data_IF_289945192308
#
_entry.id   IF_289945192308
#
_cell.length_a   1.000
_cell.length_b   1.000
_cell.length_c   1.000
_cell.angle_alpha   90.00
_cell.angle_beta   90.00
_cell.angle_gamma   90.00
#
_symmetry.space_group_name_H-M   'P 1'
#
loop_
_entity.id
_entity.type
_entity.pdbx_description
1 polymer ?
#
# COMPACT_ATOMS: atom_id res chain seq x y z
N UNK A 1 -14.64 1.22 -22.13
CA UNK A 1 -14.33 2.16 -21.16
C UNK A 1 -12.76 2.22 -20.65
N UNK A 2 -12.07 3.50 -21.19
CA UNK A 2 -10.61 3.73 -20.60
C UNK A 2 -10.86 3.90 -19.09
N UNK A 3 -10.86 3.28 -18.25
CA UNK A 3 -11.25 3.76 -16.94
C UNK A 3 -9.39 4.12 -16.33
N UNK A 4 -9.64 5.33 -16.36
CA UNK A 4 -8.52 5.92 -15.38
C UNK A 4 -8.28 5.77 -13.77
N UNK A 5 -7.23 5.53 -13.51
CA UNK A 5 -7.49 5.38 -11.98
C UNK A 5 -7.42 6.58 -11.10
N UNK A 6 -8.23 6.23 -9.91
CA UNK A 6 -8.05 7.78 -8.99
C UNK A 6 -7.52 6.93 -7.87
N UNK A 7 -6.87 8.09 -7.73
CA UNK A 7 -6.08 7.74 -6.05
C UNK A 7 -6.38 9.09 -4.80
N UNK A 8 -6.98 7.70 -3.99
CA UNK A 8 -7.32 8.33 -2.97
C UNK A 8 -6.32 8.60 -2.29
N UNK A 9 -6.26 9.56 -1.37
CA UNK A 9 -5.22 10.39 -0.87
C UNK A 9 -5.66 11.04 0.53
N UNK A 10 -5.76 10.57 1.52
CA UNK A 10 -5.78 10.74 3.33
C UNK A 10 -4.52 11.76 3.80
N UNK A 11 -5.22 13.30 3.76
CA UNK A 11 -4.18 14.25 4.02
C UNK A 11 -4.08 15.31 5.55
N UNK A 12 -3.37 15.48 5.94
CA UNK A 12 -3.08 15.49 7.53
C UNK A 12 -2.49 17.22 7.56
N UNK A 13 -1.70 17.05 6.64
CA UNK A 13 -0.83 18.38 6.59
C UNK A 13 0.74 18.36 6.77
N UNK A 14 1.07 16.70 7.79
CA UNK A 14 2.06 16.59 7.73
C UNK A 14 2.94 16.46 6.76
N UNK A 15 4.41 16.62 6.80
CA UNK A 15 5.45 16.09 6.08
C UNK A 15 4.93 15.05 5.22
N UNK A 16 4.65 13.53 5.78
CA UNK A 16 4.53 12.16 5.40
C UNK A 16 3.16 12.15 4.15
N UNK A 17 2.36 13.14 4.91
CA UNK A 17 1.12 12.94 4.28
C UNK A 17 0.85 13.65 3.00
N UNK A 18 1.97 14.85 2.57
CA UNK A 18 2.69 15.41 1.60
C UNK A 18 3.99 14.49 0.50
N UNK A 19 4.58 13.72 1.18
CA UNK A 19 5.42 12.41 0.62
C UNK A 19 4.02 11.76 -0.08
N UNK A 20 3.29 11.11 0.72
CA UNK A 20 2.40 10.46 -0.50
C UNK A 20 1.43 10.87 -1.14
N UNK A 21 1.40 12.27 -1.13
CA UNK A 21 0.66 13.14 -2.02
C UNK A 21 1.30 13.46 -3.52
N UNK A 22 3.26 13.60 -2.89
CA UNK A 22 3.64 13.18 -4.38
C UNK A 22 3.82 11.85 -5.04
N UNK A 23 4.10 11.40 -4.03
CA UNK A 23 3.76 10.17 -4.97
C UNK A 23 2.59 9.59 -5.86
N UNK A 24 1.37 9.89 -4.59
CA UNK A 24 0.40 10.06 -5.64
C UNK A 24 -0.04 10.57 -7.23
N UNK A 25 0.93 11.64 -7.38
CA UNK A 25 1.14 12.56 -8.09
C UNK A 25 2.10 11.38 -9.12
N UNK A 26 2.53 11.09 -9.29
CA UNK A 26 4.22 10.76 -9.57
C UNK A 26 3.17 9.21 -10.21
N UNK A 27 2.45 8.47 -9.53
CA UNK A 27 1.46 7.16 -10.16
C UNK A 27 0.19 8.52 -11.46
N UNK A 28 -0.60 9.17 -10.64
CA UNK A 28 -1.49 9.64 -11.82
C UNK A 28 -0.67 10.51 -13.20
N UNK A 29 0.36 10.55 -12.83
CA UNK A 29 1.10 11.04 -14.43
C UNK A 29 1.28 9.75 -15.12
N UNK A 30 1.76 8.74 -14.68
CA UNK A 30 2.67 7.45 -15.23
C UNK A 30 1.51 6.76 -15.65
N UNK A 31 0.49 7.06 -15.00
CA UNK A 31 -0.96 6.14 -15.32
C UNK A 31 -2.47 7.31 -16.07
N UNK A 32 -2.18 8.29 -16.37
CA UNK A 32 -3.23 9.16 -16.58
C UNK A 32 -4.20 9.40 -15.77
N UNK A 33 -3.74 8.89 -14.46
CA UNK A 33 -4.56 9.02 -13.28
C UNK A 33 -5.04 10.65 -12.85
N UNK A 34 -5.97 10.76 -11.06
CA UNK A 34 -6.21 11.62 -11.05
C UNK A 34 -5.76 11.46 -9.68
N UNK A 35 -5.91 12.44 -8.52
CA UNK A 35 -6.03 12.45 -7.32
C UNK A 35 -6.68 13.10 -6.29
N UNK A 36 -7.80 12.35 -5.48
CA UNK A 36 -8.42 13.25 -4.54
C UNK A 36 -7.97 13.07 -3.10
N UNK A 37 -7.87 14.41 -2.60
CA UNK A 37 -6.88 14.63 -1.73
C UNK A 37 -8.12 15.36 -0.61
N UNK A 38 -7.93 14.34 0.51
CA UNK A 38 -9.19 14.12 1.32
C UNK A 38 -8.55 14.53 2.58
N UNK A 39 -8.96 15.49 3.03
CA UNK A 39 -8.24 16.30 4.38
C UNK A 39 -10.02 15.44 5.42
N UNK A 40 -9.89 15.15 7.17
CA UNK A 40 -11.01 14.91 7.66
C UNK A 40 -10.53 15.79 8.82
N UNK A 41 -11.49 16.69 9.40
CA UNK A 41 -11.65 17.43 10.59
C UNK A 41 -12.63 17.10 11.68
N UNK A 42 -12.40 17.19 12.83
CA UNK A 42 -13.17 16.36 13.91
C UNK A 42 -14.48 17.38 14.04
N UNK A 43 -14.72 18.53 13.92
CA UNK A 43 -15.43 19.38 14.39
C UNK A 43 -15.95 20.55 13.20
N UNK A 44 -17.07 20.93 13.11
CA UNK A 44 -17.39 22.18 11.65
C UNK A 44 -16.39 23.45 11.92
N UNK A 45 -16.26 23.92 13.33
CA UNK A 45 -15.18 25.01 12.93
C UNK A 45 -14.22 25.23 12.13
N UNK A 46 -13.18 23.98 12.32
CA UNK A 46 -12.02 23.69 11.86
C UNK A 46 -12.14 23.42 10.34
N UNK A 47 -13.33 23.31 9.61
CA UNK A 47 -13.50 23.12 7.98
C UNK A 47 -13.03 23.88 7.41
N UNK A 48 -12.94 25.23 7.39
CA UNK A 48 -12.83 26.72 7.16
C UNK A 48 -11.52 26.81 7.12
N UNK A 49 -10.57 26.08 7.94
CA UNK A 49 -9.58 26.37 7.82
C UNK A 49 -8.64 25.52 7.59
N UNK A 50 -9.22 24.29 7.49
CA UNK A 50 -8.54 22.94 6.54
C UNK A 50 -8.86 23.27 5.16
N UNK A 51 -9.77 23.78 4.57
CA UNK A 51 -10.21 24.41 3.10
C UNK A 51 -9.51 25.42 2.74
N UNK A 52 -8.75 26.47 3.47
CA UNK A 52 -7.71 27.25 3.32
C UNK A 52 -6.05 26.59 2.91
N UNK A 53 -6.07 25.77 4.09
CA UNK A 53 -4.88 25.26 3.80
C UNK A 53 -4.21 24.25 3.25
N UNK A 54 -5.66 23.07 2.54
CA UNK A 54 -5.62 22.50 1.42
C UNK A 54 -5.69 23.00 -0.07
N UNK A 55 -6.29 24.31 -0.14
CA UNK A 55 -5.93 25.42 -1.47
C UNK A 55 -4.46 25.96 -1.33
N UNK A 56 -3.88 26.22 0.26
CA UNK A 56 -2.77 26.33 -0.33
C UNK A 56 -1.38 25.17 -0.71
N UNK A 57 -1.70 23.98 -0.36
CA UNK A 57 -0.99 22.63 -0.72
C UNK A 57 -1.10 22.87 -2.07
N UNK A 58 -1.93 22.82 -2.61
CA UNK A 58 -2.12 23.12 -4.27
C UNK A 58 -2.06 24.42 -5.04
N UNK A 59 -2.20 25.69 -4.80
CA UNK A 59 -1.70 26.19 -5.03
C UNK A 59 0.02 26.57 -5.30
N UNK A 60 0.80 25.71 -4.45
CA UNK A 60 2.01 25.58 -4.28
C UNK A 60 2.53 24.59 -5.11
N UNK A 61 2.02 23.54 -5.67
CA UNK A 61 2.33 22.74 -6.68
C UNK A 61 2.26 23.49 -8.48
N UNK A 62 2.94 22.16 -8.91
CA UNK A 62 3.13 22.72 -10.60
C UNK A 62 1.83 23.20 -11.30
N UNK A 63 1.34 24.01 -12.25
CA UNK A 63 -0.12 23.74 -12.54
C UNK A 63 -0.42 22.35 -13.72
N UNK A 64 0.85 21.34 -13.90
CA UNK A 64 0.29 20.28 -14.44
C UNK A 64 -0.39 19.45 -13.11
N UNK A 65 0.02 19.19 -11.91
CA UNK A 65 -0.23 18.55 -10.82
C UNK A 65 -1.53 19.35 -10.11
N UNK A 66 -1.69 20.19 -10.35
CA UNK A 66 -3.02 21.01 -9.66
C UNK A 66 -4.22 20.78 -10.57
N UNK A 67 -4.01 20.59 -11.71
CA UNK A 67 -5.14 20.04 -12.79
C UNK A 67 -5.50 18.18 -12.34
N UNK A 68 -4.54 17.84 -11.87
CA UNK A 68 -5.01 15.79 -11.60
C UNK A 68 -5.72 15.80 -10.26
N UNK A 69 -5.89 17.04 -9.78
CA UNK A 69 -6.07 16.85 -8.28
C UNK A 69 -7.53 17.29 -8.00
N UNK A 70 -8.30 16.72 -6.87
CA UNK A 70 -9.69 16.85 -6.86
C UNK A 70 -9.84 17.06 -5.07
N UNK A 71 -9.84 18.26 -3.84
CA UNK A 71 -9.82 18.32 -2.98
C UNK A 71 -11.24 18.27 -2.08
N UNK A 72 -11.21 17.77 -0.86
CA UNK A 72 -12.41 17.29 0.01
C UNK A 72 -11.96 17.46 1.31
N UNK A 73 -12.48 18.52 2.56
CA UNK A 73 -12.54 18.26 3.63
C UNK A 73 -13.61 17.87 4.69
N UNK A 74 -14.28 16.81 5.30
CA UNK A 74 -14.97 16.03 5.83
C UNK A 74 -14.92 15.87 7.02
N UNK A 75 -16.12 15.91 7.86
CA UNK A 75 -16.34 16.19 9.07
C UNK A 75 -16.33 14.62 9.54
N UNK A 76 -15.55 14.42 10.40
CA UNK A 76 -15.88 12.94 11.20
C UNK A 76 -14.82 12.04 11.66
N UNK A 77 -14.49 10.91 11.54
CA UNK A 77 -13.37 9.58 12.01
C UNK A 77 -12.60 9.51 10.79
N UNK A 78 -11.36 9.80 10.82
CA UNK A 78 -10.45 9.42 9.45
C UNK A 78 -10.61 7.84 8.96
N UNK A 79 -10.59 7.27 9.91
CA UNK A 79 -10.85 5.62 9.70
C UNK A 79 -12.46 5.37 9.18
N UNK A 80 -13.57 6.11 9.27
CA UNK A 80 -14.63 5.96 8.98
C UNK A 80 -14.92 6.85 7.22
N UNK A 81 -14.29 7.92 7.44
CA UNK A 81 -14.55 8.52 6.18
C UNK A 81 -13.57 7.69 5.31
N UNK A 82 -12.25 7.16 5.43
CA UNK A 82 -11.43 6.73 4.44
C UNK A 82 -12.41 5.61 3.68
N UNK A 83 -12.81 4.60 4.53
CA UNK A 83 -13.80 3.33 4.32
C UNK A 83 -15.09 4.05 3.23
N UNK A 84 -15.65 5.23 3.97
CA UNK A 84 -16.56 5.53 3.25
C UNK A 84 -16.11 6.01 1.41
N UNK A 85 -15.27 6.71 1.35
CA UNK A 85 -14.79 7.59 0.64
C UNK A 85 -14.03 6.27 -0.27
N UNK A 86 -13.48 5.25 0.02
CA UNK A 86 -13.16 4.05 -0.72
C UNK A 86 -14.40 3.48 -1.69
N UNK A 87 -15.85 3.03 -0.69
CA UNK A 87 -16.68 2.54 -1.32
C UNK A 87 -17.41 3.85 -2.06
N UNK A 88 -17.71 4.85 -1.95
CA UNK A 88 -18.57 5.88 -2.77
C UNK A 88 -17.26 6.10 -3.76
N UNK A 89 -16.31 6.47 -4.14
CA UNK A 89 -15.33 6.79 -5.15
C UNK A 89 -14.68 5.86 -6.05
N UNK A 90 -14.60 4.37 -5.07
CA UNK A 90 -13.53 3.37 -5.59
C UNK A 90 -12.62 3.67 -6.26
N UNK A 91 -11.63 4.22 -5.61
CA UNK A 91 -10.26 4.48 -6.28
C UNK A 91 -9.63 3.07 -6.55
N UNK A 92 -8.88 3.52 -7.35
CA UNK A 92 -7.87 2.67 -7.70
C UNK A 92 -6.75 1.73 -6.62
N UNK A 93 -6.17 3.06 -5.97
CA UNK A 93 -5.59 2.73 -4.80
C UNK A 93 -5.52 3.92 -3.29
N UNK A 94 -5.32 3.82 -2.11
CA UNK A 94 -5.57 4.30 -1.48
C UNK A 94 -3.68 4.71 -0.52
N UNK A 95 -3.30 5.98 -1.41
CA UNK A 95 -2.12 5.92 -0.82
C UNK A 95 -2.16 6.81 0.62
N UNK A 96 -1.32 6.53 1.83
CA UNK A 96 -1.29 7.12 2.71
C UNK A 96 0.13 7.18 3.43
N UNK A 97 0.43 8.24 4.06
CA UNK A 97 2.00 7.91 4.49
C UNK A 97 1.60 7.25 6.88
N UNK A 98 2.59 7.03 7.00
CA UNK A 98 2.48 6.39 7.98
C UNK A 98 3.29 7.27 9.31
N UNK A 99 3.37 7.80 10.29
CA UNK A 99 3.89 8.18 11.29
C UNK A 99 5.33 7.66 11.59
N UNK A 100 6.62 7.58 11.57
CA UNK A 100 7.45 7.61 12.80
C UNK A 100 7.04 7.90 14.01
N UNK A 101 7.82 7.19 15.14
CA UNK A 101 7.50 7.73 16.61
C UNK A 101 7.26 8.77 17.29
N UNK A 102 7.67 9.65 16.24
CA UNK A 102 7.71 11.64 17.03
C UNK A 102 6.51 12.12 16.21
N UNK A 103 5.07 11.72 15.56
CA UNK A 103 4.48 12.26 15.09
C UNK A 103 3.08 12.82 16.12
N UNK A 104 2.19 14.11 16.44
CA UNK A 104 1.18 14.24 17.25
C UNK A 104 0.14 13.68 17.36
N UNK A 105 0.17 12.39 16.33
CA UNK A 105 -0.95 11.34 16.26
C UNK A 105 -0.20 10.32 16.27
N UNK A 106 -0.19 8.98 16.78
CA UNK A 106 0.37 7.68 16.92
C UNK A 106 -0.50 6.96 16.02
N UNK A 107 -0.28 7.10 14.89
CA UNK A 107 -0.84 6.39 13.90
C UNK A 107 0.09 5.16 13.44
N UNK A 108 0.00 4.54 14.82
CA UNK A 108 0.88 2.94 14.46
C UNK A 108 -0.27 1.94 14.79
N UNK A 109 0.22 0.90 14.58
CA UNK A 109 -0.25 -0.37 14.89
C UNK A 109 -2.12 -0.89 14.98
N UNK A 110 -2.60 -0.53 15.58
CA UNK A 110 -4.20 -0.31 15.29
C UNK A 110 -4.33 0.09 14.52
N UNK A 111 -3.85 1.18 13.97
CA UNK A 111 -4.83 2.23 13.72
C UNK A 111 -4.32 2.47 11.65
N UNK A 112 -3.55 1.94 11.13
CA UNK A 112 -3.16 1.71 9.92
C UNK A 112 -3.67 0.61 9.63
N UNK A 113 -3.72 -0.44 10.46
CA UNK A 113 -4.63 -1.98 10.47
C UNK A 113 -6.22 -1.73 10.69
N UNK A 114 -6.60 -0.95 11.16
CA UNK A 114 -8.21 -0.23 11.58
C UNK A 114 -8.35 0.34 9.72
N UNK A 115 -7.57 1.12 8.91
CA UNK A 115 -7.74 1.60 7.80
C UNK A 115 -7.78 0.14 6.94
N UNK A 116 -6.78 -0.71 6.93
CA UNK A 116 -6.60 -1.91 5.96
C UNK A 116 -7.85 -2.62 5.96
N UNK A 117 -8.16 -2.86 7.72
CA UNK A 117 -9.48 -4.08 7.80
C UNK A 117 -11.09 -3.51 7.13
N UNK A 118 -11.41 -1.81 7.01
CA UNK A 118 -12.79 -1.33 6.49
C UNK A 118 -12.14 -0.87 5.33
N UNK A 119 -11.02 -1.43 4.45
CA UNK A 119 -11.09 -0.84 3.13
C UNK A 119 -11.24 -2.58 2.05
N UNK A 120 -11.98 -2.19 1.38
CA UNK A 120 -11.83 -3.22 0.22
C UNK A 120 -10.65 -3.06 -1.16
N UNK A 121 -10.49 -1.33 -1.21
CA UNK A 121 -9.34 -0.87 -2.09
C UNK A 121 -8.19 -0.83 -1.49
N UNK A 122 -6.91 -1.37 -2.21
CA UNK A 122 -5.83 -1.75 -1.82
C UNK A 122 -5.14 -0.25 -1.92
N UNK A 123 -4.07 -0.63 -0.66
CA UNK A 123 -2.96 0.16 0.29
C UNK A 123 -1.53 0.38 -0.14
N UNK A 124 -1.74 1.77 -0.91
CA UNK A 124 -0.03 2.15 -0.56
C UNK A 124 0.53 2.58 0.53
N UNK A 125 1.19 1.91 1.53
CA UNK A 125 1.73 2.86 2.64
C UNK A 125 2.78 3.41 2.59
N UNK A 126 3.51 4.46 2.57
CA UNK A 126 5.26 5.20 2.62
C UNK A 126 5.12 5.62 4.10
N UNK A 127 6.42 5.40 4.25
CA UNK A 127 7.40 6.16 5.34
C UNK A 127 7.91 7.03 4.98
N UNK A 128 8.40 7.35 3.91
CA UNK A 128 9.63 8.14 3.57
C UNK A 128 9.22 9.08 2.06
N UNK A 129 10.34 9.74 1.63
CA UNK A 129 10.10 10.51 0.34
C UNK A 129 10.60 9.39 -1.00
N UNK A 130 10.64 8.16 -1.05
CA UNK A 130 10.71 7.28 -2.03
C UNK A 130 9.72 7.54 -2.85
N UNK A 131 10.79 7.58 -4.55
CA UNK A 131 9.96 7.90 -5.37
C UNK A 131 9.08 6.79 -6.26
N UNK A 132 8.08 6.81 -6.92
CA UNK A 132 7.79 5.92 -7.53
C UNK A 132 7.31 6.29 -8.98
N UNK A 133 8.39 7.34 -9.77
CA UNK A 133 8.58 7.19 -11.08
C UNK A 133 9.03 6.17 -12.15
N UNK A 134 9.98 5.15 -10.93
CA UNK A 134 10.63 3.85 -11.74
C UNK A 134 10.46 3.13 -10.79
N UNK A 135 9.32 2.18 -10.91
CA UNK A 135 9.67 0.65 -10.16
C UNK A 135 10.05 -0.33 -10.76
N UNK A 136 11.24 -0.94 -10.47
CA UNK A 136 11.81 -1.80 -11.32
C UNK A 136 11.62 -3.49 -10.52
N UNK A 137 11.45 -3.43 -9.14
CA UNK A 137 11.73 -4.39 -8.58
C UNK A 137 10.16 -4.48 -7.01
N UNK A 138 9.33 -5.46 -7.17
CA UNK A 138 8.62 -5.23 -6.44
C UNK A 138 8.66 -7.26 -5.34
N UNK A 139 9.03 -6.59 -4.27
CA UNK A 139 9.47 -8.29 -3.59
C UNK A 139 7.63 -8.44 -3.02
N UNK A 140 7.59 -9.43 -2.92
CA UNK A 140 6.16 -10.37 -2.85
C UNK A 140 6.08 -11.78 -1.84
N UNK A 141 6.09 -11.35 -1.12
CA UNK A 141 6.21 -12.81 0.08
C UNK A 141 4.81 -13.46 0.25
N UNK A 142 4.97 -14.79 0.16
CA UNK A 142 3.88 -15.68 0.06
C UNK A 142 3.89 -16.52 0.86
N UNK A 143 2.67 -17.61 1.85
CA UNK A 143 2.64 -18.60 2.71
C UNK A 143 2.28 -19.92 2.32
N UNK A 144 1.74 -21.07 2.43
CA UNK A 144 1.35 -21.56 3.11
C UNK A 144 -0.60 -21.06 2.97
N UNK A 145 -1.02 -20.49 3.38
CA UNK A 145 -2.49 -19.61 3.59
C UNK A 145 -2.81 -18.86 2.10
N UNK A 146 -3.53 -19.50 1.70
CA UNK A 146 -4.33 -18.99 0.74
C UNK A 146 -4.88 -17.19 0.27
N UNK A 147 -5.18 -16.92 1.41
CA UNK A 147 -5.21 -15.57 1.65
C UNK A 147 -3.54 -14.64 1.42
N UNK A 148 -2.28 -15.38 1.59
CA UNK A 148 -1.29 -14.36 1.31
C UNK A 148 -1.19 -13.98 -0.15
N UNK A 149 -1.61 -14.87 -1.18
CA UNK A 149 -1.53 -14.55 -2.30
C UNK A 149 -2.38 -13.77 -3.45
N UNK A 150 -3.42 -13.59 -2.20
CA UNK A 150 -4.59 -12.19 -2.79
C UNK A 150 -4.11 -11.06 -3.53
N UNK A 151 -2.89 -10.36 -2.78
CA UNK A 151 -2.13 -9.12 -3.22
C UNK A 151 -1.29 -9.40 -4.89
N UNK A 152 -1.71 -10.39 -5.44
CA UNK A 152 -1.45 -11.10 -6.87
C UNK A 152 -1.57 -10.32 -7.93
N UNK A 153 -2.72 -9.80 -7.91
CA UNK A 153 -3.47 -9.46 -9.04
C UNK A 153 -2.94 -7.77 -8.84
N UNK A 154 -2.93 -6.84 -7.59
CA UNK A 154 -2.62 -6.02 -7.45
C UNK A 154 -1.19 -5.59 -7.67
N UNK A 155 0.03 -6.72 -7.38
CA UNK A 155 1.40 -6.02 -8.07
C UNK A 155 1.89 -6.67 -8.95
N UNK A 156 0.22 -7.44 -9.64
CA UNK A 156 1.18 -7.48 -11.64
C UNK A 156 0.21 -6.79 -11.90
N UNK A 157 -0.66 -6.15 -11.96
CA UNK A 157 -1.22 -4.46 -12.31
C UNK A 157 -0.02 -3.48 -12.04
N UNK A 158 0.68 -3.41 -11.24
CA UNK A 158 1.60 -2.29 -10.84
C UNK A 158 2.81 -2.56 -11.37
N UNK A 159 2.80 -4.19 -11.44
CA UNK A 159 4.05 -4.49 -12.26
C UNK A 159 4.25 -4.11 -13.86
N UNK A 160 3.16 -4.44 -14.20
CA UNK A 160 2.68 -4.36 -15.48
C UNK A 160 2.98 -3.03 -15.90
N UNK A 161 2.84 -2.30 -15.58
CA UNK A 161 2.26 -0.40 -15.50
C UNK A 161 3.74 0.31 -15.82
N UNK A 162 4.90 -0.64 -14.88
CA UNK A 162 6.28 0.02 -14.96
C UNK A 162 7.24 -0.71 -15.39
N UNK A 163 6.92 -2.09 -15.87
CA UNK A 163 7.85 -2.95 -16.62
C UNK A 163 8.85 -3.33 -15.63
N UNK A 164 7.70 -3.61 -14.55
CA UNK A 164 8.71 -4.16 -13.17
C UNK A 164 9.06 -5.44 -13.04
N UNK A 165 9.51 -6.04 -12.42
CA UNK A 165 10.05 -7.67 -11.97
C UNK A 165 9.25 -7.92 -10.65
N UNK A 166 8.82 -8.85 -10.63
CA UNK A 166 8.17 -9.53 -9.31
C UNK A 166 9.16 -10.12 -8.73
N UNK A 167 9.77 -10.09 -7.54
CA UNK A 167 10.63 -10.94 -6.43
C UNK A 167 9.19 -12.09 -5.74
N UNK A 168 9.09 -12.98 -5.96
CA UNK A 168 8.48 -14.26 -5.17
C UNK A 168 9.26 -14.60 -3.99
N UNK A 169 8.68 -14.82 -2.86
CA UNK A 169 9.52 -15.19 -1.59
C UNK A 169 8.69 -16.40 -0.98
N UNK A 170 8.60 -17.06 -1.00
CA UNK A 170 7.98 -18.50 -0.20
C UNK A 170 8.56 -18.08 0.83
N UNK A 171 7.25 -18.38 2.20
CA UNK A 171 7.57 -18.11 3.74
C UNK A 171 7.32 -19.44 3.92
N UNK A 172 8.39 -20.45 4.07
CA UNK A 172 9.23 -21.79 4.11
C UNK A 172 9.28 -22.16 5.92
N UNK A 173 8.32 -23.49 6.22
CA UNK A 173 8.73 -23.60 7.63
C UNK A 173 9.02 -25.26 7.54
N UNK A 174 9.60 -25.63 9.03
CA UNK A 174 9.47 -26.91 8.92
C UNK A 174 8.50 -28.04 8.68
N UNK A 175 7.03 -27.36 8.66
CA UNK A 175 6.31 -28.26 8.27
C UNK A 175 5.63 -28.69 7.37
N UNK A 176 5.40 -30.06 6.89
CA UNK A 176 5.65 -30.64 5.63
C UNK A 176 4.07 -30.23 4.95
N UNK A 177 2.89 -30.02 6.10
CA UNK A 177 1.75 -29.53 5.69
C UNK A 177 1.30 -28.47 4.82
N UNK A 178 2.69 -27.49 5.50
CA UNK A 178 2.66 -26.23 5.18
C UNK A 178 3.52 -26.15 3.70
N UNK A 179 4.26 -26.80 3.43
CA UNK A 179 5.15 -26.95 1.79
C UNK A 179 4.57 -27.59 0.87
N UNK A 180 3.35 -28.27 1.48
CA UNK A 180 2.76 -28.43 0.00
C UNK A 180 1.46 -27.30 0.21
N UNK A 181 0.86 -26.56 1.02
CA UNK A 181 0.32 -25.17 0.90
C UNK A 181 1.17 -23.96 -0.10
N UNK A 182 2.12 -24.28 0.35
CA UNK A 182 3.51 -23.16 0.05
C UNK A 182 3.23 -23.43 -1.79
N UNK A 183 3.88 -24.80 -1.91
CA UNK A 183 4.09 -25.33 -3.31
C UNK A 183 1.99 -24.92 -4.16
N UNK A 184 1.33 -25.27 -3.56
CA UNK A 184 0.26 -24.87 -4.36
C UNK A 184 -0.02 -23.45 -4.51
N UNK A 185 -0.34 -22.77 -3.85
CA UNK A 185 0.26 -21.44 -3.95
C UNK A 185 1.17 -20.69 -4.83
N UNK A 186 2.30 -21.54 -4.58
CA UNK A 186 3.64 -21.04 -5.94
C UNK A 186 2.94 -21.33 -7.16
N UNK A 187 2.46 -22.53 -7.28
CA UNK A 187 1.84 -22.87 -8.83
C UNK A 187 0.53 -21.30 -9.74
N UNK A 188 -0.09 -21.83 -8.12
CA UNK A 188 -1.19 -19.61 -8.23
C UNK A 188 -0.18 -19.35 -9.06
N UNK A 189 0.23 -18.59 -8.00
CA UNK A 189 0.89 -16.91 -8.34
C UNK A 189 1.72 -17.39 -9.99
N UNK A 190 2.69 -18.29 -10.28
CA UNK A 190 3.15 -18.45 -11.10
C UNK A 190 2.41 -18.58 -12.29
N UNK A 191 1.61 -19.11 -12.30
CA UNK A 191 0.85 -19.37 -13.82
C UNK A 191 -0.17 -18.27 -13.71
N UNK A 192 -0.39 -17.36 -12.79
CA UNK A 192 -1.16 -15.94 -12.71
C UNK A 192 -0.15 -14.91 -13.58
N UNK A 193 1.03 -15.09 -13.12
CA UNK A 193 1.94 -13.85 -13.53
C UNK A 193 2.04 -14.51 -14.77
N UNK A 194 2.14 -15.84 -15.37
CA UNK A 194 2.60 -16.11 -16.95
C UNK A 194 1.47 -16.10 -17.80
N UNK A 195 0.64 -16.33 -17.26
CA UNK A 195 -0.35 -15.73 -18.20
C UNK A 195 -0.90 -14.42 -18.53
N UNK A 196 -0.46 -13.75 -17.84
CA UNK A 196 -0.57 -12.05 -17.37
C UNK A 196 0.28 -11.08 -18.17
N UNK A 197 1.46 -12.03 -18.61
CA UNK A 197 3.06 -11.90 -19.09
C UNK A 197 3.40 -10.83 -18.22
N UNK A 198 3.79 -10.90 -16.58
CA UNK A 198 4.31 -10.71 -15.89
C UNK A 198 5.90 -11.30 -15.33
N UNK A 199 7.27 -10.24 -15.87
CA UNK A 199 8.02 -10.80 -15.32
C UNK A 199 8.36 -11.08 -13.48
N UNK A 200 8.47 -12.60 -13.50
CA UNK A 200 9.00 -12.08 -12.01
C UNK A 200 9.86 -13.43 -12.00
N UNK A 201 10.92 -13.38 -10.53
CA UNK A 201 11.48 -14.88 -10.38
C UNK A 201 11.37 -15.44 -8.95
N UNK A 202 11.69 -16.52 -8.42
CA UNK A 202 11.76 -16.86 -7.42
C UNK A 202 12.76 -17.18 -6.55
N UNK A 203 12.42 -16.37 -4.98
CA UNK A 203 13.92 -16.32 -4.35
C UNK A 203 13.86 -17.20 -3.08
N UNK A 204 14.88 -17.75 -2.80
CA UNK A 204 15.05 -18.65 -1.79
C UNK A 204 15.68 -17.53 -1.04
N UNK A 205 15.40 -17.74 0.64
CA UNK A 205 15.60 -16.80 1.59
C UNK A 205 16.63 -17.85 2.12
N UNK A 206 17.68 -17.74 3.46
CA UNK A 206 19.06 -18.23 3.66
C UNK A 206 18.56 -19.04 4.58
N UNK A 207 17.54 -18.89 5.24
CA UNK A 207 16.42 -19.24 6.41
C UNK A 207 17.71 -19.85 7.87
N UNK A 208 18.55 -18.21 8.01
CA UNK A 208 19.60 -18.33 9.02
C UNK A 208 18.75 -17.38 10.43
N UNK A 209 17.67 -16.26 9.77
CA UNK A 209 17.38 -16.12 10.60
C UNK A 209 15.39 -16.24 10.56
N UNK A 210 14.75 -15.14 11.48
CA UNK A 210 13.00 -15.30 10.80
C UNK A 210 12.72 -14.87 9.45
N UNK A 211 12.00 -15.48 9.39
CA UNK A 211 11.41 -14.84 7.62
C UNK A 211 11.21 -13.46 7.66
N UNK A 212 10.89 -12.87 8.26
CA UNK A 212 10.68 -11.45 8.20
C UNK A 212 11.53 -10.56 8.03
N UNK A 213 12.81 -10.54 9.17
CA UNK A 213 13.93 -10.42 8.77
C UNK A 213 14.31 -10.49 7.46
N UNK A 214 14.70 -11.67 7.25
CA UNK A 214 15.47 -12.34 6.22
C UNK A 214 14.56 -11.56 4.69
N UNK A 215 13.22 -11.76 4.80
CA UNK A 215 12.64 -11.25 3.21
C UNK A 215 12.85 -9.19 3.71
N UNK A 216 13.26 -8.10 4.79
CA UNK A 216 13.12 -7.13 4.39
C UNK A 216 14.99 -6.73 4.55
N UNK A 217 15.78 -7.83 4.56
CA UNK A 217 17.43 -7.91 4.49
C UNK A 217 17.56 -7.69 2.64
N UNK A 218 16.45 -8.90 2.60
CA UNK A 218 16.29 -9.28 0.65
C UNK A 218 15.93 -8.12 -0.03
N UNK A 219 15.01 -7.34 0.40
CA UNK A 219 14.05 -6.02 0.17
C UNK A 219 14.94 -5.19 -0.24
N UNK A 220 15.85 -4.98 0.86
CA UNK A 220 16.81 -3.71 0.84
C UNK A 220 17.99 -3.91 -0.17
N UNK A 221 18.68 -4.92 0.34
CA UNK A 221 19.67 -5.64 -0.62
C UNK A 221 19.52 -5.39 -2.16
N UNK A 222 18.24 -5.70 -2.73
CA UNK A 222 17.96 -5.30 -4.46
C UNK A 222 17.80 -4.07 -4.46
N UNK A 223 17.16 -3.30 -3.44
CA UNK A 223 16.52 -1.79 -3.88
C UNK A 223 15.28 -1.81 -4.50
N UNK A 224 14.51 -2.95 -3.78
CA UNK A 224 13.39 -3.51 -3.86
C UNK A 224 12.56 -1.77 -3.41
N UNK A 225 11.36 -1.34 -4.46
CA UNK A 225 10.79 0.02 -4.50
C UNK A 225 9.58 -0.46 -3.51
N UNK A 226 8.99 -1.71 -3.93
CA UNK A 226 7.78 -1.96 -3.30
C UNK A 226 8.12 -3.33 -2.64
N UNK A 227 7.10 -3.40 -1.39
CA UNK A 227 7.07 -4.70 -0.67
C UNK A 227 5.36 -4.83 -1.12
N UNK A 228 4.75 -6.09 -1.34
CA UNK A 228 3.15 -6.56 -1.86
C UNK A 228 3.41 -7.57 -0.88
N UNK A 229 2.23 -7.39 0.25
CA UNK A 229 1.76 -8.32 1.05
C UNK A 229 0.41 -8.20 1.59
N UNK A 230 -0.16 -9.17 1.54
CA UNK A 230 -2.02 -9.45 1.95
C UNK A 230 -1.55 -9.19 3.39
N UNK A 231 -2.60 -8.30 4.18
CA UNK A 231 -3.22 -8.28 5.18
C UNK A 231 -3.96 -9.08 5.77
N UNK A 232 -4.02 -9.83 6.38
CA UNK A 232 -4.48 -11.41 7.09
C UNK A 232 -5.12 -11.10 8.52
N UNK A 233 -6.40 -10.59 9.03
CA UNK A 233 -6.62 -11.19 10.41
C UNK A 233 -6.73 -11.95 10.89
N UNK A 234 -6.15 -13.29 11.62
CA UNK A 234 -6.45 -14.50 11.42
C UNK A 234 -7.28 -14.24 12.73
N UNK A 235 -7.33 -13.67 13.73
CA UNK A 235 -8.20 -13.12 14.61
C UNK A 235 -8.68 -11.55 15.11
N UNK A 236 -9.93 -11.22 14.79
CA UNK A 236 -10.52 -9.78 15.16
C UNK A 236 -9.76 -8.89 16.45
N UNK A 237 -8.96 -9.77 16.89
CA UNK A 237 -8.67 -9.19 18.69
C UNK A 237 -7.55 -8.49 18.75
N UNK A 238 -6.02 -8.71 17.41
CA UNK A 238 -4.93 -8.56 17.99
C UNK A 238 -4.16 -8.33 16.34
N UNK A 239 -3.36 -7.24 16.86
CA UNK A 239 -2.38 -6.45 15.87
C UNK A 239 -2.04 -8.07 14.86
N UNK A 240 -1.83 -7.39 13.67
CA UNK A 240 -0.64 -8.78 12.63
C UNK A 240 0.80 -8.00 12.71
N UNK A 241 1.45 -8.74 13.93
CA UNK A 241 2.57 -8.07 14.45
C UNK A 241 4.19 -8.17 12.65
N UNK A 242 3.71 -9.56 12.20
CA UNK A 242 4.40 -9.64 10.81
C UNK A 242 4.02 -8.71 9.48
N UNK A 243 2.74 -7.52 9.70
CA UNK A 243 2.12 -6.69 8.75
C UNK A 243 3.13 -5.80 9.40
N UNK A 244 3.07 -5.33 10.68
CA UNK A 244 3.35 -3.97 11.40
C UNK A 244 4.72 -3.92 11.08
N UNK A 245 5.71 -5.03 10.94
CA UNK A 245 7.17 -5.06 10.59
C UNK A 245 7.45 -4.71 9.30
N UNK A 246 6.66 -5.24 8.73
CA UNK A 246 6.63 -5.43 7.07
C UNK A 246 6.37 -3.54 6.67
N UNK A 247 5.42 -2.79 7.18
CA UNK A 247 4.87 -1.53 7.62
C UNK A 247 6.26 -0.43 7.90
N UNK A 248 6.87 -1.25 9.17
CA UNK A 248 7.73 0.00 9.55
C UNK A 248 9.67 -0.47 9.30
N UNK A 249 9.88 -1.06 8.52
CA UNK A 249 10.76 -1.67 7.62
C UNK A 249 11.56 -0.79 7.45
N UNK A 250 12.97 -0.50 7.68
CA UNK A 250 13.97 0.06 8.28
C UNK A 250 13.76 0.92 7.26
N UNK A 251 13.96 -0.04 6.09
CA UNK A 251 14.93 0.68 4.01
C UNK A 251 13.61 1.63 3.62
N UNK A 252 12.68 2.19 4.38
CA UNK A 252 11.29 2.78 4.10
C UNK A 252 10.62 2.67 2.82
N UNK A 253 10.32 1.31 2.34
CA UNK A 253 10.10 1.00 0.96
C UNK A 253 8.51 0.96 1.38
N UNK A 254 8.29 1.27 0.37
CA UNK A 254 6.85 1.46 0.15
C UNK A 254 5.56 0.36 0.52
N UNK A 255 4.97 -0.40 1.21
CA UNK A 255 4.00 -1.40 1.23
C UNK A 255 2.80 -1.07 0.84
N UNK A 256 2.51 -2.07 -0.39
CA UNK A 256 1.52 -2.58 -1.32
C UNK A 256 0.76 -3.67 -0.74
N UNK A 257 -0.62 -3.09 -0.32
CA UNK A 257 -1.51 -4.24 0.89
C UNK A 257 -2.94 -3.87 1.00
N UNK A 258 -3.37 -5.22 0.59
CA UNK A 258 -5.05 -5.63 0.75
C UNK A 258 -5.20 -5.97 2.14
N UNK A 259 -7.06 -5.46 2.05
CA UNK A 259 -7.27 -6.75 3.52
C UNK A 259 -7.98 -8.10 2.45
N UNK A 260 -7.31 -9.34 2.88
CA UNK A 260 -7.80 -10.61 2.31
C UNK A 260 -9.28 -10.77 3.04
N UNK A 261 -9.61 -9.84 3.66
CA UNK A 261 -11.33 -10.91 4.15
C UNK A 261 -12.48 -9.87 3.28
N UNK A 262 -11.90 -9.35 2.68
CA UNK A 262 -12.68 -8.01 1.86
C UNK A 262 -12.86 -8.52 0.59
N UNK A 263 -11.96 -9.57 -0.28
CA UNK A 263 -11.49 -9.93 -1.50
C UNK A 263 -12.81 -10.65 -1.71
N UNK A 264 -13.68 -11.41 -0.90
CA UNK A 264 -14.09 -12.92 -0.90
C UNK A 264 -15.86 -12.84 -2.05
#
# INVERSE_FOLDING_TARGET
>A
MIHYPLYLVPFDFSEISNNALKLSLELAHVNNGSVFLMNVVKVKPDRSKAQMQLKKVIDDLSPADQKLITKRVLIGNIYEEIGKASEILRPSLVVMGTHGASGIQKIFGSHVEKIISNSATPLLITRGDKHMDKVKTIVMPFSFQKESIQITSFAANMAKKFGACIHLVGNHDNNELHEDGIATNQLVVERFMNENNIDFKMVDLPQEKDFYSELLDYAGSVHAEVIAATYSNGTKLVTNPHMQRIIENIYRIPVLTVNAEELV
#
